data_IF_975111232614
#
_entry.id   IF_975111232614
#
_cell.length_a   1.000
_cell.length_b   1.000
_cell.length_c   1.000
_cell.angle_alpha   90.00
_cell.angle_beta   90.00
_cell.angle_gamma   90.00
#
_symmetry.space_group_name_H-M   'P 1'
#
loop_
_entity.id
_entity.type
_entity.pdbx_description
1 polymer ?
#
# COMPACT_ATOMS: atom_id res chain seq x y z
N UNK A 1 -38.82 55.20 -9.74
CA UNK A 1 -39.77 53.95 -9.59
C UNK A 1 -39.43 53.12 -8.59
N UNK A 2 -39.75 53.19 -7.12
CA UNK A 2 -40.92 52.39 -6.64
C UNK A 2 -41.48 51.44 -7.09
N UNK A 3 -41.26 49.87 -6.00
CA UNK A 3 -42.53 49.65 -5.34
C UNK A 3 -41.64 48.79 -3.91
N UNK A 4 -42.12 48.98 -3.43
CA UNK A 4 -42.04 47.71 -2.19
C UNK A 4 -43.42 47.11 -1.71
N UNK A 5 -43.89 46.04 -1.61
CA UNK A 5 -44.74 45.46 -0.59
C UNK A 5 -44.61 44.07 -0.67
N UNK A 6 -44.41 43.44 0.54
CA UNK A 6 -45.06 42.72 2.10
C UNK A 6 -46.09 41.89 1.49
N UNK A 7 -46.03 40.74 2.21
CA UNK A 7 -47.17 39.59 2.49
C UNK A 7 -46.45 38.28 2.45
N UNK A 8 -46.90 37.81 4.17
CA UNK A 8 -47.21 36.51 5.00
C UNK A 8 -46.56 34.90 4.40
N UNK A 9 -46.29 34.47 5.52
CA UNK A 9 -46.91 33.07 6.04
C UNK A 9 -46.70 32.89 7.11
N UNK A 10 -47.86 32.61 7.83
CA UNK A 10 -48.38 31.96 9.36
C UNK A 10 -46.96 31.33 10.18
N UNK A 11 -47.27 32.15 11.13
CA UNK A 11 -46.75 31.57 12.87
C UNK A 11 -48.04 30.61 13.09
N UNK A 12 -48.00 29.38 13.42
CA UNK A 12 -49.09 28.80 14.64
C UNK A 12 -48.46 28.39 15.69
N UNK A 13 -48.99 28.69 17.18
CA UNK A 13 -48.52 28.56 17.80
C UNK A 13 -49.55 27.69 18.67
N UNK A 14 -49.07 26.42 19.62
CA UNK A 14 -49.80 26.06 20.84
C UNK A 14 -49.17 25.64 21.65
N UNK A 15 -49.00 26.38 22.87
CA UNK A 15 -49.24 25.87 24.58
C UNK A 15 -48.46 25.09 25.04
N UNK A 16 -47.89 25.66 25.60
CA UNK A 16 -47.29 25.45 27.41
C UNK A 16 -48.49 24.43 28.26
N UNK A 17 -47.64 23.73 29.13
CA UNK A 17 -48.17 23.10 30.44
C UNK A 17 -47.57 23.06 31.23
N UNK A 18 -47.51 24.00 32.28
CA UNK A 18 -46.29 23.64 33.42
C UNK A 18 -47.17 22.76 34.47
N UNK A 19 -46.02 22.15 34.88
CA UNK A 19 -46.81 21.62 36.75
C UNK A 19 -44.87 21.50 36.84
N UNK A 20 -44.73 21.96 37.91
CA UNK A 20 -43.81 21.97 39.28
C UNK A 20 -44.00 20.82 40.34
N UNK A 21 -43.26 19.82 40.80
CA UNK A 21 -42.69 20.24 42.26
C UNK A 21 -42.18 19.25 42.60
N UNK A 22 -40.68 19.75 43.51
CA UNK A 22 -40.09 19.23 44.23
C UNK A 22 -39.29 17.86 44.52
N UNK A 23 -37.63 17.54 44.47
CA UNK A 23 -37.31 17.60 45.72
C UNK A 23 -36.98 15.56 45.86
N UNK A 24 -35.94 15.05 45.37
CA UNK A 24 -35.13 13.98 45.81
C UNK A 24 -33.85 13.74 45.71
N UNK A 25 -33.19 13.65 46.67
CA UNK A 25 -31.52 13.46 46.67
C UNK A 25 -31.45 11.86 46.29
N UNK A 26 -30.84 11.59 45.31
CA UNK A 26 -30.11 9.92 45.16
C UNK A 26 -28.81 10.34 44.07
N UNK A 27 -27.87 9.94 45.12
CA UNK A 27 -26.04 10.11 44.47
C UNK A 27 -26.08 8.54 43.75
N UNK A 28 -25.76 8.58 42.91
CA UNK A 28 -25.16 7.23 42.07
C UNK A 28 -24.26 7.82 40.95
N UNK A 29 -22.89 6.86 41.29
CA UNK A 29 -21.85 6.85 40.81
C UNK A 29 -22.16 6.24 39.43
N UNK A 30 -21.16 6.68 38.08
CA UNK A 30 -21.45 6.43 36.69
C UNK A 30 -20.24 5.97 36.83
N UNK A 31 -20.33 4.51 37.08
CA UNK A 31 -19.42 3.72 36.40
C UNK A 31 -20.27 2.88 35.19
N UNK A 32 -19.63 3.17 33.64
CA UNK A 32 -19.98 2.38 32.96
C UNK A 32 -18.69 1.49 32.24
N UNK A 33 -18.60 0.12 33.15
CA UNK A 33 -18.16 -0.68 32.25
C UNK A 33 -19.04 -1.21 31.49
N UNK A 34 -18.44 -0.73 30.17
CA UNK A 34 -19.18 -1.47 28.72
C UNK A 34 -18.01 -2.93 28.58
N UNK A 35 -18.35 -3.78 29.15
CA UNK A 35 -18.28 -5.14 28.59
C UNK A 35 -19.15 -5.83 27.51
N UNK A 36 -19.00 -5.72 26.74
CA UNK A 36 -19.86 -5.94 25.47
C UNK A 36 -19.52 -7.79 25.47
N UNK A 37 -19.60 -8.95 26.52
CA UNK A 37 -19.37 -10.34 25.66
C UNK A 37 -20.13 -10.95 24.75
N UNK A 38 -20.00 -10.67 23.55
CA UNK A 38 -19.97 -11.95 22.42
C UNK A 38 -20.22 -13.04 22.59
N UNK A 39 -21.27 -13.28 23.41
CA UNK A 39 -21.33 -14.95 23.82
C UNK A 39 -22.57 -15.37 22.67
N UNK A 40 -21.99 -15.31 21.61
CA UNK A 40 -22.68 -15.80 19.99
C UNK A 40 -22.05 -17.14 19.86
N UNK A 41 -22.80 -18.59 20.45
CA UNK A 41 -22.68 -20.10 19.79
C UNK A 41 -23.08 -20.27 18.66
N UNK A 42 -22.32 -20.15 17.42
CA UNK A 42 -22.40 -20.21 16.52
C UNK A 42 -21.21 -20.38 15.96
N UNK A 43 -20.92 -21.94 15.65
CA UNK A 43 -19.45 -22.44 15.62
C UNK A 43 -19.97 -22.75 13.46
N UNK A 44 -19.72 -21.40 12.76
CA UNK A 44 -19.63 -21.21 11.86
C UNK A 44 -17.68 -20.97 11.13
N UNK A 45 -17.36 -21.84 10.61
CA UNK A 45 -16.16 -21.45 9.64
C UNK A 45 -15.61 -19.87 9.11
N UNK A 46 -15.39 -19.38 9.52
CA UNK A 46 -15.02 -17.61 9.21
C UNK A 46 -14.76 -18.15 7.15
N UNK A 47 -15.47 -17.27 6.48
CA UNK A 47 -15.63 -17.62 5.25
C UNK A 47 -14.37 -16.69 4.45
N UNK A 48 -13.66 -16.55 3.52
CA UNK A 48 -13.48 -15.40 2.42
C UNK A 48 -14.52 -14.51 1.44
N UNK A 49 -14.22 -14.14 1.63
CA UNK A 49 -14.88 -12.78 0.20
C UNK A 49 -15.80 -11.94 1.21
N UNK A 50 -15.59 -11.86 2.39
CA UNK A 50 -16.18 -10.89 3.69
C UNK A 50 -15.68 -9.09 3.48
N UNK A 51 -14.55 -9.10 3.17
CA UNK A 51 -13.72 -7.71 3.77
C UNK A 51 -14.06 -6.99 2.01
N UNK A 52 -14.20 -5.87 2.49
CA UNK A 52 -14.21 -4.86 0.84
C UNK A 52 -12.69 -3.87 1.13
N UNK A 53 -12.90 -3.72 0.06
CA UNK A 53 -11.67 -2.77 -0.33
C UNK A 53 -11.66 -1.63 -1.51
N UNK A 54 -11.36 -0.63 -1.62
CA UNK A 54 -10.76 0.00 -2.96
C UNK A 54 -9.45 -0.01 -3.31
N UNK A 55 -9.39 0.20 -4.76
CA UNK A 55 -7.72 0.87 -5.25
C UNK A 55 -7.50 1.73 -5.30
N UNK A 56 -6.07 2.54 -5.32
CA UNK A 56 -5.71 3.42 -5.72
C UNK A 56 -4.34 3.53 -6.37
N UNK A 57 -4.46 4.01 -7.62
CA UNK A 57 -3.41 4.13 -8.52
C UNK A 57 -2.53 5.49 -9.04
N UNK A 58 -1.69 5.62 -7.64
CA UNK A 58 -1.29 7.44 -8.30
C UNK A 58 -0.39 7.35 -9.64
N UNK A 59 0.14 6.50 -10.24
CA UNK A 59 0.96 6.17 -11.07
C UNK A 59 0.32 6.85 -12.47
N UNK A 60 -1.09 5.92 -12.72
CA UNK A 60 -1.83 6.27 -13.45
C UNK A 60 -3.03 7.66 -13.33
N UNK A 61 -2.78 8.38 -12.34
CA UNK A 61 -3.54 9.07 -11.83
C UNK A 61 -2.30 10.39 -11.43
N UNK A 62 -1.56 10.40 -12.16
CA UNK A 62 -0.58 11.35 -11.92
C UNK A 62 -0.65 12.63 -11.30
N UNK A 63 -1.10 13.54 -12.24
CA UNK A 63 -1.77 14.83 -12.50
C UNK A 63 -3.03 14.66 -10.87
N UNK A 64 -3.68 13.93 -10.34
CA UNK A 64 -4.18 14.20 -9.21
C UNK A 64 -3.13 14.18 -7.78
N UNK A 65 -2.54 13.33 -7.57
CA UNK A 65 -1.42 13.66 -6.97
C UNK A 65 -0.60 14.87 -6.73
N UNK A 66 -0.13 15.13 -8.10
CA UNK A 66 0.77 16.17 -7.89
C UNK A 66 -0.67 17.30 -7.56
N UNK A 67 -1.19 17.77 -8.00
CA UNK A 67 -2.08 18.42 -7.89
C UNK A 67 -2.22 18.38 -5.77
N UNK A 68 -2.61 16.96 -5.44
CA UNK A 68 -3.21 17.44 -4.12
C UNK A 68 -1.91 17.57 -3.23
N UNK A 69 -1.01 16.91 -3.50
CA UNK A 69 0.72 17.26 -2.61
C UNK A 69 1.19 18.89 -2.74
N UNK A 70 0.52 19.92 -3.60
CA UNK A 70 0.34 21.26 -3.63
C UNK A 70 -0.84 21.85 -3.06
N UNK A 71 -1.58 21.21 -2.63
CA UNK A 71 -2.41 21.91 -1.82
C UNK A 71 -2.15 21.84 -0.13
N UNK A 72 -2.55 22.68 0.65
CA UNK A 72 -2.21 24.00 1.80
C UNK A 72 -2.21 22.55 3.24
N UNK A 73 -3.34 21.82 2.84
CA UNK A 73 -3.64 20.73 3.55
C UNK A 73 -2.91 19.21 3.78
N UNK A 74 -1.98 19.07 2.68
CA UNK A 74 -0.93 17.78 2.36
C UNK A 74 0.33 18.41 2.07
N UNK A 75 0.46 19.33 1.86
CA UNK A 75 2.36 20.28 1.40
C UNK A 75 3.09 19.26 2.25
N UNK A 76 2.86 19.38 3.46
CA UNK A 76 3.07 18.80 4.94
C UNK A 76 3.91 17.06 4.65
N UNK A 77 3.04 16.64 4.57
CA UNK A 77 3.03 14.63 4.38
C UNK A 77 4.30 14.73 3.63
N UNK A 78 4.74 15.36 2.57
CA UNK A 78 6.23 15.22 1.82
C UNK A 78 7.30 15.17 2.32
N UNK A 79 7.26 16.37 3.31
CA UNK A 79 8.16 16.80 4.63
C UNK A 79 8.31 15.46 5.75
N UNK A 80 6.77 15.33 5.72
CA UNK A 80 7.01 14.54 6.80
C UNK A 80 8.09 12.99 6.70
N UNK A 81 7.62 12.41 5.94
CA UNK A 81 8.31 11.10 5.49
C UNK A 81 9.83 11.38 4.62
N UNK A 82 9.70 12.59 4.16
CA UNK A 82 10.92 13.07 3.51
C UNK A 82 11.02 12.13 1.84
N UNK A 83 9.75 12.53 1.28
CA UNK A 83 9.71 11.98 -0.21
C UNK A 83 9.21 13.09 -0.79
N UNK A 84 10.24 13.37 -2.27
CA UNK A 84 9.83 14.75 -2.86
C UNK A 84 9.67 13.82 -4.18
N UNK A 85 8.66 13.60 -4.88
CA UNK A 85 8.61 13.11 -6.11
C UNK A 85 8.45 14.18 -7.21
N UNK A 86 9.12 15.03 -7.37
CA UNK A 86 8.92 16.23 -8.57
C UNK A 86 9.64 15.30 -9.42
N UNK A 87 10.30 14.85 -9.67
CA UNK A 87 11.29 14.14 -10.72
C UNK A 87 11.10 12.98 -11.20
N UNK A 88 9.49 12.73 -11.40
CA UNK A 88 9.52 11.38 -11.72
C UNK A 88 10.45 11.47 -13.33
N UNK A 89 10.72 9.90 -13.73
CA UNK A 89 11.48 9.29 -14.90
C UNK A 89 10.30 8.42 -15.45
N UNK A 90 9.70 8.33 -16.33
CA UNK A 90 8.88 7.32 -16.81
C UNK A 90 9.48 6.94 -17.74
N UNK A 91 9.85 5.31 -17.95
CA UNK A 91 10.50 4.27 -19.20
C UNK A 91 9.56 3.09 -19.82
N UNK A 92 9.84 3.22 -21.12
CA UNK A 92 9.32 1.82 -21.80
C UNK A 92 10.75 1.39 -21.96
N UNK A 93 10.71 -0.18 -21.99
CA UNK A 93 11.52 -1.20 -22.57
C UNK A 93 10.91 -2.06 -23.10
N UNK A 94 11.34 -1.91 -24.98
CA UNK A 94 10.75 -3.08 -25.89
C UNK A 94 11.65 -3.98 -26.66
N UNK A 95 11.40 -5.18 -26.76
CA UNK A 95 12.24 -5.65 -27.50
C UNK A 95 12.19 -5.03 -29.63
N UNK A 96 13.19 -5.34 -30.24
CA UNK A 96 12.60 -5.08 -31.85
C UNK A 96 11.71 -5.36 -32.42
N UNK A 97 10.88 -6.41 -31.76
CA UNK A 97 9.83 -6.55 -32.28
C UNK A 97 8.32 -5.96 -31.65
N UNK A 98 8.58 -4.67 -30.84
CA UNK A 98 8.12 -3.95 -30.22
C UNK A 98 7.08 -4.17 -29.39
N UNK A 99 7.51 -5.84 -28.30
CA UNK A 99 6.87 -6.55 -27.47
C UNK A 99 7.73 -6.09 -26.05
N UNK A 100 7.24 -5.57 -24.84
CA UNK A 100 7.55 -5.15 -23.76
C UNK A 100 8.55 -5.78 -23.27
N UNK A 101 9.66 -5.94 -22.68
CA UNK A 101 11.04 -6.44 -21.97
C UNK A 101 10.61 -6.64 -20.50
N UNK A 102 10.50 -7.88 -20.24
CA UNK A 102 10.18 -7.31 -18.69
C UNK A 102 11.76 -7.87 -17.68
N UNK A 103 11.03 -7.41 -16.81
CA UNK A 103 12.59 -7.48 -16.22
C UNK A 103 13.96 -6.85 -15.80
N UNK A 104 13.60 -6.52 -17.04
CA UNK A 104 14.89 -5.33 -17.17
C UNK A 104 15.61 -4.41 -16.32
N UNK A 105 16.57 -4.53 -15.98
CA UNK A 105 17.59 -3.75 -15.05
C UNK A 105 17.41 -2.41 -15.77
N UNK A 106 16.66 -0.82 -15.66
CA UNK A 106 16.83 0.27 -15.56
C UNK A 106 17.21 1.19 -15.00
N UNK A 107 18.77 1.74 -15.18
CA UNK A 107 19.51 2.08 -14.56
C UNK A 107 19.70 3.90 -14.74
N UNK A 108 19.08 4.91 -13.83
CA UNK A 108 19.27 5.94 -13.96
C UNK A 108 20.64 6.88 -13.31
N UNK A 109 21.38 7.51 -14.15
CA UNK A 109 22.44 8.24 -13.40
C UNK A 109 22.67 9.22 -13.88
N UNK A 110 23.36 9.95 -13.21
CA UNK A 110 23.61 11.40 -12.59
C UNK A 110 25.45 11.57 -12.93
N UNK A 111 26.12 12.49 -14.21
CA UNK A 111 27.54 12.79 -13.84
C UNK A 111 27.69 11.27 -13.92
N UNK A 112 27.38 10.41 -14.94
CA UNK A 112 28.42 8.60 -14.91
C UNK A 112 27.88 8.00 -13.23
N UNK A 113 27.16 8.42 -12.28
CA UNK A 113 27.03 8.42 -11.14
C UNK A 113 25.66 7.71 -10.98
N UNK A 114 25.54 5.78 -10.84
CA UNK A 114 24.07 5.49 -10.65
C UNK A 114 23.34 6.27 -9.08
N UNK A 115 22.05 7.06 -9.17
CA UNK A 115 21.40 7.55 -9.13
C UNK A 115 20.15 6.91 -8.32
N UNK A 116 19.35 5.94 -9.17
CA UNK A 116 18.08 5.00 -8.96
C UNK A 116 19.09 3.54 -9.65
N UNK A 117 18.08 2.78 -9.56
CA UNK A 117 17.34 1.69 -10.18
C UNK A 117 16.52 0.76 -10.06
N UNK A 118 15.66 0.65 -11.37
CA UNK A 118 14.33 0.04 -10.85
C UNK A 118 14.35 -1.13 -12.86
N UNK A 119 13.05 -2.15 -12.11
CA UNK A 119 12.99 -2.90 -13.16
C UNK A 119 11.93 -2.59 -13.73
N UNK A 120 11.90 -3.35 -15.52
CA UNK A 120 10.51 -3.13 -15.75
C UNK A 120 9.22 -4.40 -15.56
N UNK A 121 8.12 -3.76 -15.48
CA UNK A 121 6.94 -5.11 -15.08
C UNK A 121 6.81 -5.33 -16.30
N UNK A 122 5.68 -6.03 -16.36
CA UNK A 122 5.13 -7.33 -17.49
C UNK A 122 4.58 -6.32 -18.69
N UNK A 123 4.34 -4.93 -18.13
CA UNK A 123 4.05 -4.07 -19.11
C UNK A 123 5.92 -3.43 -20.25
N UNK A 124 6.64 -3.27 -19.65
CA UNK A 124 8.12 -3.04 -20.30
C UNK A 124 8.61 -1.66 -19.40
N UNK A 125 6.96 -1.32 -18.57
CA UNK A 125 7.37 0.18 -17.88
C UNK A 125 8.28 -0.28 -16.18
N UNK A 126 8.67 1.03 -16.02
CA UNK A 126 9.55 1.31 -14.86
C UNK A 126 9.61 2.79 -15.05
N UNK A 127 9.72 3.49 -13.44
CA UNK A 127 9.57 4.64 -12.83
C UNK A 127 10.33 5.00 -12.20
N UNK A 128 11.75 5.53 -12.35
CA UNK A 128 13.06 6.12 -11.97
C UNK A 128 12.56 7.44 -11.37
N UNK A 129 13.30 7.68 -10.19
CA UNK A 129 13.31 8.89 -9.59
C UNK A 129 14.76 9.64 -9.56
N UNK A 130 14.58 11.20 -9.90
CA UNK A 130 15.69 12.31 -9.40
C UNK A 130 14.96 12.63 -7.86
N UNK A 131 16.38 12.59 -6.69
CA UNK A 131 16.01 13.28 -5.53
C UNK A 131 15.40 12.90 -4.72
N UNK A 132 14.38 11.88 -4.64
CA UNK A 132 13.47 11.48 -4.34
C UNK A 132 13.57 11.78 -2.85
N UNK A 133 14.76 11.39 -1.99
CA UNK A 133 14.53 11.73 -0.36
C UNK A 133 15.24 13.07 -0.22
N UNK A 134 15.62 14.01 -1.20
CA UNK A 134 15.91 15.33 -1.11
C UNK A 134 15.16 16.56 -1.80
N UNK A 135 15.20 17.78 -0.88
CA UNK A 135 14.18 18.23 -1.33
C UNK A 135 15.38 19.45 -2.42
N UNK A 136 15.19 19.16 -3.35
CA UNK A 136 15.42 19.80 -4.69
C UNK A 136 14.20 20.36 -5.64
N UNK A 137 14.34 21.82 -6.04
CA UNK A 137 13.43 22.39 -6.62
C UNK A 137 13.26 21.75 -8.14
N UNK A 138 14.64 21.98 -8.74
CA UNK A 138 14.64 21.81 -10.12
C UNK A 138 15.99 20.62 -10.44
N UNK A 139 16.08 20.16 -11.76
CA UNK A 139 16.92 19.25 -12.02
C UNK A 139 17.56 19.96 -13.27
N UNK A 140 18.58 19.23 -13.63
CA UNK A 140 19.72 19.94 -14.89
C UNK A 140 19.33 18.27 -15.21
N UNK A 141 18.31 17.58 -16.54
CA UNK A 141 18.39 16.96 -16.79
C UNK A 141 19.60 16.67 -18.06
N UNK A 142 20.21 17.27 -18.32
CA UNK A 142 21.49 17.41 -19.44
C UNK A 142 22.34 16.19 -18.59
N UNK A 143 22.34 16.02 -17.33
CA UNK A 143 23.42 15.64 -16.78
C UNK A 143 23.03 13.91 -16.04
N UNK A 144 21.19 13.54 -17.04
CA UNK A 144 21.36 12.56 -16.95
C UNK A 144 21.19 11.33 -17.77
N UNK A 145 21.03 10.23 -17.33
CA UNK A 145 21.53 9.28 -18.12
C UNK A 145 20.64 8.03 -17.72
N UNK A 146 19.64 7.22 -18.70
CA UNK A 146 19.40 5.94 -18.49
C UNK A 146 19.83 4.92 -19.64
N UNK A 147 20.51 4.07 -18.80
CA UNK A 147 20.83 2.77 -19.29
C UNK A 147 20.22 1.02 -18.44
N UNK A 148 19.99 0.55 -20.35
CA UNK A 148 19.58 -0.53 -20.15
C UNK A 148 20.23 -1.64 -20.95
N UNK A 149 20.90 -2.43 -20.62
CA UNK A 149 21.60 -3.39 -21.40
C UNK A 149 22.97 -2.60 -21.90
N UNK A 150 23.21 -2.41 -22.76
CA UNK A 150 24.17 -2.03 -23.41
C UNK A 150 23.53 -0.68 -23.96
N UNK A 151 22.39 -0.15 -23.86
CA UNK A 151 22.00 1.10 -24.78
C UNK A 151 21.83 2.21 -23.99
N UNK A 152 22.13 3.28 -24.06
CA UNK A 152 22.03 4.50 -23.04
C UNK A 152 21.45 5.49 -23.75
N UNK A 153 20.60 6.21 -22.93
CA UNK A 153 19.73 7.75 -23.83
C UNK A 153 20.71 8.57 -22.65
N UNK A 154 21.47 9.51 -23.31
CA UNK A 154 21.50 10.94 -22.63
C UNK A 154 20.65 12.14 -22.81
N UNK A 155 19.15 11.94 -23.81
CA UNK A 155 18.30 12.67 -23.70
C UNK A 155 17.00 12.53 -22.66
N UNK A 156 17.17 12.23 -21.83
CA UNK A 156 16.10 11.95 -20.42
C UNK A 156 15.29 13.05 -20.22
N UNK A 157 13.92 12.32 -21.07
CA UNK A 157 12.96 13.50 -20.74
C UNK A 157 12.29 13.08 -19.13
N UNK A 158 11.68 14.06 -18.42
CA UNK A 158 11.03 14.45 -16.91
C UNK A 158 9.55 13.97 -17.57
N UNK A 159 8.84 13.43 -16.49
CA UNK A 159 7.13 12.66 -16.41
C UNK A 159 6.61 13.81 -17.93
N UNK A 160 6.52 15.25 -17.27
CA UNK A 160 6.16 16.22 -17.98
C UNK A 160 6.92 16.27 -19.95
N UNK A 161 7.86 15.84 -19.58
CA UNK A 161 8.63 16.11 -21.18
C UNK A 161 8.02 14.26 -22.08
N UNK A 162 7.10 13.50 -21.42
CA UNK A 162 6.90 12.00 -21.74
C UNK A 162 7.88 11.10 -21.38
N UNK A 163 7.66 9.70 -21.70
CA UNK A 163 7.76 8.48 -21.92
C UNK A 163 9.04 8.48 -22.44
N UNK A 164 10.23 8.11 -21.42
CA UNK A 164 11.34 7.37 -22.30
C UNK A 164 11.59 6.10 -23.07
N UNK A 165 11.76 6.02 -24.33
CA UNK A 165 11.30 4.97 -24.90
C UNK A 165 12.44 4.13 -25.58
N UNK A 166 13.15 2.97 -25.14
CA UNK A 166 14.36 2.33 -25.18
C UNK A 166 13.78 0.67 -26.19
N UNK A 167 14.46 0.90 -26.85
CA UNK A 167 14.49 -0.60 -27.70
C UNK A 167 15.65 -1.13 -27.20
N UNK A 168 15.21 -2.62 -27.29
CA UNK A 168 16.87 -3.59 -27.05
C UNK A 168 16.71 -4.36 -28.62
N UNK A 169 18.03 -4.67 -28.87
CA UNK A 169 18.28 -5.29 -29.85
C UNK A 169 17.81 -6.94 -29.90
N UNK A 170 17.60 -7.45 -28.24
CA UNK A 170 17.90 -8.73 -27.92
C UNK A 170 16.74 -8.93 -26.90
N UNK A 171 15.88 -10.32 -27.18
CA UNK A 171 15.21 -10.54 -25.80
C UNK A 171 15.92 -11.20 -24.63
N UNK A 172 15.57 -10.30 -23.71
CA UNK A 172 16.05 -11.23 -21.96
C UNK A 172 15.28 -12.37 -21.84
N UNK A 173 16.22 -13.19 -21.32
CA UNK A 173 15.55 -14.49 -20.86
C UNK A 173 14.55 -13.76 -19.93
N UNK A 174 13.46 -14.71 -20.29
CA UNK A 174 12.01 -15.20 -19.33
C UNK A 174 12.13 -15.70 -18.27
N UNK A 175 11.63 -15.17 -16.85
CA UNK A 175 11.17 -15.93 -16.12
C UNK A 175 10.35 -16.35 -15.65
N UNK A 176 9.54 -17.89 -15.18
CA UNK A 176 7.87 -17.93 -14.91
C UNK A 176 7.75 -17.44 -13.78
N UNK A 177 8.56 -17.30 -12.91
CA UNK A 177 8.61 -17.24 -11.38
C UNK A 177 7.88 -16.11 -10.95
N UNK A 178 6.72 -16.38 -10.75
CA UNK A 178 5.84 -15.19 -9.68
C UNK A 178 5.88 -15.00 -8.45
N UNK A 179 6.55 -14.11 -7.61
CA UNK A 179 7.34 -14.69 -5.93
C UNK A 179 6.24 -13.42 -5.57
N UNK A 180 5.05 -13.87 -4.51
CA UNK A 180 4.48 -12.79 -3.80
C UNK A 180 4.39 -13.41 -2.19
N UNK A 181 5.09 -11.95 -1.24
CA UNK A 181 4.79 -11.42 0.04
C UNK A 181 4.10 -11.23 0.57
N UNK A 182 3.98 -11.64 1.74
CA UNK A 182 2.59 -10.93 2.88
C UNK A 182 3.04 -10.32 4.09
N UNK A 183 3.43 -9.48 4.13
CA UNK A 183 4.01 -8.90 5.45
C UNK A 183 3.20 -8.45 6.05
N UNK A 184 2.55 -8.84 6.86
CA UNK A 184 1.97 -8.54 8.00
C UNK A 184 1.55 -7.99 9.15
N UNK A 185 0.84 -7.09 9.94
CA UNK A 185 0.92 -6.96 11.11
C UNK A 185 0.27 -7.64 12.03
N UNK A 186 0.72 -7.81 12.73
CA UNK A 186 -0.01 -9.35 14.24
C UNK A 186 0.20 -8.52 15.63
N UNK A 187 -0.01 -7.32 15.28
CA UNK A 187 -0.12 -6.31 16.84
C UNK A 187 -1.74 -6.98 17.47
N UNK A 188 -2.25 -6.22 18.49
CA UNK A 188 -3.35 -6.45 19.44
C UNK A 188 -4.66 -5.75 18.78
N UNK A 189 -4.42 -4.31 17.95
CA UNK A 189 -5.16 -3.82 17.14
C UNK A 189 -5.94 -4.38 16.47
N UNK A 190 -5.14 -5.27 15.86
CA UNK A 190 -5.28 -6.12 14.26
C UNK A 190 -6.18 -7.38 15.01
N UNK A 191 -6.47 -7.29 15.85
CA UNK A 191 -7.30 -8.83 16.51
C UNK A 191 -8.57 -9.00 15.82
N UNK A 192 -9.45 -7.68 15.71
CA UNK A 192 -10.44 -7.82 15.12
C UNK A 192 -10.84 -8.42 13.80
N UNK A 193 -9.62 -7.99 12.87
CA UNK A 193 -9.97 -8.26 11.40
C UNK A 193 -8.69 -8.84 10.92
N UNK A 194 -8.04 -9.32 11.93
CA UNK A 194 -6.65 -10.51 11.11
C UNK A 194 -7.42 -11.94 10.83
N UNK A 195 -7.97 -12.66 12.00
CA UNK A 195 -8.48 -13.88 11.65
C UNK A 195 -10.07 -13.92 10.01
N UNK A 196 -10.06 -12.86 9.53
CA UNK A 196 -10.67 -12.37 8.64
C UNK A 196 -9.48 -12.13 7.21
N UNK A 197 -8.76 -11.30 7.89
CA UNK A 197 -7.31 -11.29 6.67
C UNK A 197 -7.34 -12.78 6.34
N UNK A 198 -6.41 -13.47 7.53
CA UNK A 198 -6.10 -14.72 7.44
C UNK A 198 -7.09 -15.58 6.03
N UNK A 199 -8.30 -15.83 6.34
CA UNK A 199 -9.32 -16.53 5.36
C UNK A 199 -9.14 -16.05 4.06
N UNK A 200 -9.34 -14.23 4.03
CA UNK A 200 -9.22 -13.54 2.60
C UNK A 200 -7.57 -14.21 1.98
N UNK A 201 -6.75 -14.30 2.89
CA UNK A 201 -5.20 -14.30 2.17
C UNK A 201 -4.80 -15.83 1.83
N UNK A 202 -5.73 -17.12 2.57
CA UNK A 202 -5.57 -18.05 2.11
C UNK A 202 -5.94 -18.34 0.93
N UNK A 203 -7.55 -17.63 0.37
CA UNK A 203 -8.03 -18.01 -0.54
C UNK A 203 -7.47 -17.33 -1.77
N UNK A 204 -6.99 -15.97 -1.40
CA UNK A 204 -5.95 -15.35 -2.57
C UNK A 204 -5.37 -16.38 -3.39
N UNK A 205 -4.03 -16.79 -2.07
CA UNK A 205 -3.32 -17.67 -2.56
C UNK A 205 -3.48 -18.86 -3.16
N UNK A 206 -4.63 -19.70 -2.77
CA UNK A 206 -5.04 -20.72 -3.70
C UNK A 206 -5.90 -20.59 -4.90
N UNK A 207 -6.35 -19.55 -5.04
CA UNK A 207 -6.89 -18.94 -6.62
C UNK A 207 -5.84 -18.63 -7.23
N UNK A 208 -4.54 -17.68 -6.99
CA UNK A 208 -3.85 -17.64 -7.82
C UNK A 208 -2.87 -18.50 -8.31
N UNK A 209 -2.73 -19.59 -7.22
CA UNK A 209 -2.36 -20.92 -7.79
C UNK A 209 -3.46 -21.41 -9.03
N UNK A 210 -4.48 -21.48 -8.82
CA UNK A 210 -5.58 -22.26 -9.75
C UNK A 210 -5.35 -21.46 -10.88
N UNK A 211 -5.22 -20.28 -10.67
CA UNK A 211 -6.14 -19.37 -12.10
C UNK A 211 -4.06 -19.38 -13.17
N UNK A 212 -3.41 -19.53 -12.56
CA UNK A 212 -2.02 -19.46 -12.89
C UNK A 212 -1.17 -20.80 -13.24
N UNK A 213 -1.52 -21.97 -13.93
CA UNK A 213 -1.40 -23.35 -14.37
C UNK A 213 0.15 -23.37 -14.89
N UNK A 214 0.32 -22.31 -15.38
CA UNK A 214 1.60 -22.57 -15.98
C UNK A 214 2.82 -21.53 -15.88
N UNK A 215 2.70 -20.92 -14.60
CA UNK A 215 3.65 -20.00 -13.37
C UNK A 215 4.15 -20.80 -12.67
N UNK A 216 5.25 -20.59 -12.17
CA UNK A 216 5.80 -20.67 -10.99
C UNK A 216 5.51 -19.92 -9.54
N UNK A 217 4.12 -20.67 -9.04
CA UNK A 217 3.88 -19.63 -7.94
C UNK A 217 4.41 -19.50 -6.56
N UNK A 218 5.42 -18.63 -6.16
CA UNK A 218 6.10 -18.61 -4.89
C UNK A 218 5.86 -18.22 -4.08
N UNK A 219 5.38 -18.09 -2.50
CA UNK A 219 4.53 -17.45 -1.25
C UNK A 219 5.67 -17.39 -0.32
N UNK A 220 5.56 -16.49 -0.11
CA UNK A 220 6.29 -16.08 1.17
C UNK A 220 5.77 -15.35 2.79
N UNK A 221 6.07 -15.39 3.55
CA UNK A 221 5.40 -13.92 4.49
C UNK A 221 6.18 -13.56 5.78
N UNK A 222 6.12 -12.47 5.93
CA UNK A 222 6.71 -11.77 7.37
C UNK A 222 5.55 -11.50 8.21
N UNK A 223 5.26 -11.14 9.27
CA UNK A 223 4.54 -11.46 10.76
C UNK A 223 5.40 -10.38 10.94
N UNK A 224 4.72 -9.52 11.75
CA UNK A 224 5.39 -8.80 12.66
C UNK A 224 4.36 -8.02 14.00
N UNK A 225 5.31 -7.70 14.63
CA UNK A 225 4.27 -6.60 16.12
C UNK A 225 5.75 -5.62 16.41
N UNK A 226 5.35 -5.18 17.53
CA UNK A 226 6.09 -4.28 17.87
C UNK A 226 7.62 -4.53 18.95
N UNK A 227 8.48 -3.93 19.14
CA UNK A 227 9.65 -4.31 19.52
C UNK A 227 9.23 -4.35 21.70
N UNK A 228 9.67 -5.19 22.25
CA UNK A 228 9.20 -5.61 23.34
C UNK A 228 8.56 -6.92 23.57
N UNK A 229 7.41 -6.95 22.51
CA UNK A 229 6.72 -8.40 22.45
C UNK A 229 7.46 -9.49 22.21
N UNK A 230 7.14 -10.85 22.40
CA UNK A 230 7.21 -11.91 22.26
C UNK A 230 8.20 -11.90 21.24
N UNK A 231 7.96 -11.42 19.90
CA UNK A 231 8.74 -11.44 18.84
C UNK A 231 8.53 -9.84 17.91
N UNK A 232 9.40 -9.80 17.39
CA UNK A 232 9.50 -8.67 16.64
C UNK A 232 9.00 -8.98 15.05
N UNK A 233 9.45 -10.00 14.81
CA UNK A 233 9.29 -10.70 13.34
C UNK A 233 8.89 -12.44 12.94
N UNK A 234 8.59 -12.97 12.80
CA UNK A 234 8.40 -14.05 12.14
C UNK A 234 8.09 -14.51 10.78
N UNK A 235 9.23 -15.49 9.62
CA UNK A 235 9.34 -15.27 8.41
C UNK A 235 9.09 -16.93 7.84
N UNK A 236 8.13 -16.84 6.67
CA UNK A 236 8.21 -18.04 6.33
C UNK A 236 8.79 -17.60 4.51
N UNK A 237 9.92 -18.29 4.33
CA UNK A 237 10.55 -17.95 3.10
C UNK A 237 9.96 -18.19 2.04
N UNK A 238 10.45 -17.98 0.69
CA UNK A 238 10.13 -18.58 -0.65
C UNK A 238 9.58 -19.95 -0.54
N UNK A 239 8.57 -20.44 -1.16
CA UNK A 239 8.15 -21.78 -0.94
C UNK A 239 7.22 -21.96 -2.38
N UNK A 240 7.74 -22.99 -2.95
CA UNK A 240 6.70 -23.82 -4.44
C UNK A 240 5.01 -23.85 -3.84
N UNK A 241 5.57 -25.06 -2.73
CA UNK A 241 4.63 -25.65 -1.90
C UNK A 241 3.95 -24.40 -1.20
N UNK A 242 2.89 -24.00 -1.49
CA UNK A 242 1.82 -23.00 -0.71
C UNK A 242 1.59 -23.32 0.24
N UNK A 243 1.44 -24.87 0.47
CA UNK A 243 0.92 -25.01 2.03
C UNK A 243 1.93 -24.73 3.48
N UNK A 244 2.97 -24.66 2.93
CA UNK A 244 4.36 -24.18 4.10
C UNK A 244 3.37 -22.73 4.57
N UNK A 245 3.26 -21.75 3.50
CA UNK A 245 2.75 -20.36 3.72
C UNK A 245 1.33 -19.95 4.20
N UNK A 246 0.67 -21.03 3.94
CA UNK A 246 -0.70 -21.60 4.30
C UNK A 246 -0.40 -21.64 5.91
N UNK A 247 -0.15 -22.58 5.96
CA UNK A 247 0.33 -23.36 7.58
C UNK A 247 0.68 -21.88 8.71
N UNK A 248 1.71 -21.41 7.96
CA UNK A 248 2.84 -20.24 8.36
C UNK A 248 1.62 -18.96 9.06
N UNK A 249 1.01 -18.73 7.67
CA UNK A 249 -0.54 -17.66 8.03
C UNK A 249 -1.79 -18.05 9.13
N UNK A 250 -2.61 -19.49 9.20
CA UNK A 250 -2.95 -19.75 10.05
C UNK A 250 -2.55 -19.74 11.37
N UNK A 251 -1.33 -20.09 11.63
CA UNK A 251 -0.84 -20.39 13.14
C UNK A 251 -0.41 -19.06 13.80
N UNK A 252 -0.60 -17.80 13.20
CA UNK A 252 -0.49 -16.24 14.34
C UNK A 252 -1.55 -16.16 14.55
N UNK A 253 -1.07 -15.10 15.71
CA UNK A 253 -2.28 -14.77 16.37
C UNK A 253 -1.96 -13.14 16.58
N UNK A 254 -2.89 -12.60 16.70
CA UNK A 254 -2.81 -10.73 16.97
C UNK A 254 -2.33 -10.76 18.48
N UNK A 255 -1.14 -9.87 19.01
CA UNK A 255 -1.18 -9.81 20.66
C UNK A 255 0.10 -9.02 20.54
N UNK A 256 0.56 -8.25 21.96
CA UNK A 256 1.56 -7.36 21.55
C UNK A 256 1.17 -5.99 21.16
N UNK A 257 1.90 -5.16 21.15
CA UNK A 257 1.64 -3.66 20.80
C UNK A 257 1.73 -2.82 22.36
N UNK A 258 1.08 -2.06 21.82
CA UNK A 258 1.45 -0.74 22.96
C UNK A 258 0.98 0.57 22.98
N UNK A 259 2.29 1.10 21.99
CA UNK A 259 1.91 2.60 21.58
C UNK A 259 1.78 2.21 20.08
N UNK A 260 0.91 3.37 19.66
CA UNK A 260 0.43 3.71 17.79
C UNK A 260 1.37 4.16 17.48
N UNK A 261 2.62 3.43 17.36
CA UNK A 261 3.38 3.22 15.72
C UNK A 261 4.30 1.95 16.19
N UNK A 262 4.32 0.87 14.65
CA UNK A 262 4.29 -0.75 15.06
C UNK A 262 5.92 -0.40 14.26
N UNK A 263 6.31 -1.83 14.06
CA UNK A 263 8.08 -2.25 13.48
C UNK A 263 7.87 -2.11 12.60
N UNK A 264 6.64 -1.13 11.61
CA UNK A 264 6.68 -1.73 9.72
C UNK A 264 8.29 -1.43 9.02
N UNK A 265 9.00 -0.96 9.77
CA UNK A 265 10.48 -0.80 8.87
C UNK A 265 10.87 -1.96 9.04
N UNK A 266 11.21 -2.74 10.25
CA UNK A 266 11.80 -3.64 10.39
C UNK A 266 11.40 -5.22 9.75
N UNK A 267 9.54 -5.09 9.34
CA UNK A 267 9.08 -6.00 8.70
C UNK A 267 9.91 -5.72 7.27
N UNK A 268 9.11 -4.38 7.05
CA UNK A 268 9.93 -4.52 5.73
C UNK A 268 11.38 -4.60 5.09
N UNK A 269 12.19 -4.29 6.07
CA UNK A 269 13.93 -4.90 5.73
C UNK A 269 13.83 -6.25 5.67
N UNK A 270 12.52 -6.90 6.83
CA UNK A 270 12.97 -8.58 6.19
C UNK A 270 12.49 -9.08 4.94
N UNK A 271 11.39 -8.76 4.94
CA UNK A 271 10.66 -8.92 3.47
C UNK A 271 11.61 -8.37 2.61
N UNK A 272 11.99 -7.71 2.22
CA UNK A 272 13.31 -7.55 1.30
C UNK A 272 14.63 -7.79 0.85
N UNK A 273 15.19 -8.18 2.24
CA UNK A 273 16.61 -8.77 2.44
C UNK A 273 16.23 -10.18 2.33
N UNK A 274 15.45 -10.37 3.54
CA UNK A 274 15.80 -12.29 3.92
C UNK A 274 14.73 -12.91 3.21
N UNK A 275 13.70 -12.93 2.71
CA UNK A 275 12.88 -13.49 1.89
C UNK A 275 13.43 -14.13 0.50
N UNK A 276 14.93 -14.40 0.41
CA UNK A 276 15.48 -14.76 -0.77
C UNK A 276 14.82 -14.13 -2.15
N UNK A 277 14.43 -13.12 -2.77
CA UNK A 277 13.82 -12.98 -4.19
C UNK A 277 14.99 -13.53 -5.04
N UNK A 278 14.57 -13.86 -6.19
CA UNK A 278 15.07 -14.55 -6.98
C UNK A 278 15.71 -13.24 -8.10
N UNK A 279 16.86 -13.87 -8.67
CA UNK A 279 17.77 -12.92 -9.24
C UNK A 279 16.84 -12.40 -11.04
N UNK A 280 16.20 -12.93 -11.17
CA UNK A 280 15.08 -12.99 -12.16
C UNK A 280 14.21 -13.68 -11.97
N UNK A 281 12.44 -12.49 -12.10
CA UNK A 281 11.08 -13.18 -11.90
C UNK A 281 10.82 -12.14 -12.79
N UNK A 282 8.98 -13.16 -13.10
CA UNK A 282 8.14 -12.60 -14.14
C UNK A 282 7.78 -11.40 -13.21
N UNK A 283 7.15 -11.49 -12.23
CA UNK A 283 6.89 -10.50 -11.15
C UNK A 283 7.42 -11.10 -9.65
N UNK A 284 7.23 -9.76 -8.92
CA UNK A 284 7.38 -9.73 -7.60
C UNK A 284 6.53 -8.83 -7.31
N UNK A 285 5.92 -9.34 -5.98
CA UNK A 285 4.69 -8.64 -5.51
C UNK A 285 4.98 -8.66 -3.67
N UNK A 286 4.74 -7.46 -3.09
CA UNK A 286 4.97 -7.33 -1.83
C UNK A 286 3.42 -6.56 -1.00
N UNK A 287 2.90 -7.26 -0.54
CA UNK A 287 1.66 -7.28 0.07
C UNK A 287 2.07 -6.43 1.65
N UNK A 288 1.67 -5.45 1.95
CA UNK A 288 2.02 -4.83 3.29
C UNK A 288 0.10 -4.96 3.38
N UNK A 289 -0.01 -5.23 5.04
CA UNK A 289 -1.21 -5.37 5.82
C UNK A 289 -0.92 -4.70 7.09
N UNK A 290 -1.41 -3.46 7.39
CA UNK A 290 -1.23 -3.13 8.34
C UNK A 290 -2.59 -2.07 8.91
N UNK A 291 -2.29 -1.90 10.13
CA UNK A 291 -3.55 -0.86 10.80
C UNK A 291 -2.90 0.31 11.26
N UNK A 292 -1.63 0.49 11.56
CA UNK A 292 -0.57 1.58 12.52
C UNK A 292 0.34 1.89 11.60
N UNK A 293 1.31 3.52 11.63
CA UNK A 293 2.09 4.00 11.18
C UNK A 293 3.44 2.88 11.54
N UNK A 294 4.73 3.08 10.89
CA UNK A 294 5.92 2.87 11.75
C UNK A 294 6.39 3.97 12.89
N UNK A 295 7.13 3.95 13.42
CA UNK A 295 7.90 4.47 14.15
C UNK A 295 8.42 5.95 13.70
N UNK A 296 8.93 7.19 14.00
CA UNK A 296 9.41 8.24 12.99
C UNK A 296 10.38 9.16 13.27
N UNK A 297 11.36 7.81 14.18
CA UNK A 297 12.67 8.40 14.40
C UNK A 297 13.43 8.66 13.32
N UNK A 298 14.34 9.40 12.94
CA UNK A 298 15.38 9.70 11.93
C UNK A 298 15.83 8.23 11.03
N UNK A 299 16.24 7.64 12.27
CA UNK A 299 16.99 6.53 11.70
C UNK A 299 16.07 5.19 11.25
N UNK A 300 14.62 5.65 11.57
CA UNK A 300 13.27 4.29 11.18
C UNK A 300 13.35 5.04 9.91
N UNK A 301 13.11 6.12 9.66
CA UNK A 301 12.24 7.06 8.30
C UNK A 301 13.46 6.92 7.61
N UNK A 302 14.63 6.70 7.88
CA UNK A 302 15.92 6.69 6.55
C UNK A 302 15.89 4.98 5.98
N UNK A 303 15.58 4.24 6.85
CA UNK A 303 15.79 2.71 6.96
C UNK A 303 14.55 2.54 5.81
N UNK A 304 13.61 2.91 6.35
CA UNK A 304 12.25 3.17 5.13
C UNK A 304 12.77 3.14 4.14
N UNK A 305 13.04 4.69 3.62
CA UNK A 305 13.85 5.26 2.32
C UNK A 305 14.50 4.26 1.75
N UNK A 306 15.56 3.98 2.37
CA UNK A 306 16.70 2.64 2.17
C UNK A 306 15.85 1.40 1.55
N UNK A 307 15.17 0.61 2.17
CA UNK A 307 14.00 -0.41 1.97
C UNK A 307 13.34 -0.29 0.86
N UNK A 308 12.62 1.24 0.17
CA UNK A 308 11.34 1.38 -0.73
C UNK A 308 12.90 1.37 -1.57
N UNK A 309 13.55 1.98 -1.90
CA UNK A 309 14.82 2.35 -2.73
C UNK A 309 15.11 1.09 -3.49
N UNK A 310 15.69 0.30 -2.77
CA UNK A 310 16.09 -1.55 -2.86
C UNK A 310 14.58 -2.50 -3.26
N UNK A 311 13.96 -2.25 -3.10
CA UNK A 311 12.25 -2.64 -3.52
C UNK A 311 12.08 -2.22 -4.73
N UNK A 312 12.60 -0.94 -5.18
CA UNK A 312 12.53 -0.45 -6.66
C UNK A 312 13.36 -1.15 -7.41
N UNK A 313 14.89 -0.95 -6.91
CA UNK A 313 16.24 -1.91 -7.51
C UNK A 313 15.63 -3.27 -7.89
N UNK A 314 15.60 -3.86 -6.73
CA UNK A 314 14.79 -5.54 -7.26
C UNK A 314 13.12 -6.01 -7.76
N UNK A 315 12.98 -4.61 -8.11
CA UNK A 315 11.52 -4.97 -8.88
C UNK A 315 10.36 -5.73 -8.16
N UNK A 316 10.25 -5.07 -6.77
CA UNK A 316 9.21 -5.50 -5.96
C UNK A 316 8.64 -4.75 -6.00
N UNK A 317 6.98 -4.90 -6.32
CA UNK A 317 6.11 -3.91 -5.79
C UNK A 317 5.40 -3.74 -4.75
N UNK A 318 5.52 -2.38 -3.98
CA UNK A 318 4.79 -2.68 -2.68
C UNK A 318 3.56 -2.76 -3.08
N UNK A 319 2.72 -3.19 -2.12
CA UNK A 319 1.19 -3.17 -2.36
C UNK A 319 0.72 -2.75 -1.03
N UNK A 320 0.32 -2.07 -0.75
CA UNK A 320 -0.36 -1.23 0.77
C UNK A 320 -1.68 -2.13 0.76
N UNK A 321 -2.38 -2.52 1.98
CA UNK A 321 -3.41 -2.45 2.09
C UNK A 321 -3.80 -2.44 3.59
N UNK A 322 -4.02 -1.20 3.52
CA UNK A 322 -4.65 -0.45 4.94
C UNK A 322 -5.60 -1.20 5.69
N UNK A 323 -5.55 -1.34 6.85
CA UNK A 323 -6.95 -1.62 7.51
C UNK A 323 -7.40 -0.65 8.71
N UNK A 324 -8.40 -0.82 9.56
CA UNK A 324 -8.68 0.39 10.46
C UNK A 324 -7.41 1.18 11.39
N UNK A 325 -7.62 2.38 11.69
CA UNK A 325 -6.76 2.37 12.61
C UNK A 325 -5.31 3.52 12.12
N UNK A 326 -5.62 3.40 10.67
CA UNK A 326 -4.31 4.06 9.93
C UNK A 326 -5.06 5.59 10.08
N UNK A 327 -3.58 6.33 10.17
CA UNK A 327 -3.55 7.89 9.90
C UNK A 327 -3.02 8.75 8.56
N UNK A 328 -3.86 9.88 8.33
CA UNK A 328 -3.41 10.24 7.29
C UNK A 328 -1.98 10.42 6.71
N UNK A 329 -1.19 10.73 7.74
CA UNK A 329 0.28 10.49 7.44
C UNK A 329 1.08 8.89 6.69
N UNK A 330 0.28 8.53 7.61
CA UNK A 330 0.64 6.82 6.80
C UNK A 330 -0.02 6.69 5.76
N UNK A 331 -1.79 6.95 5.29
CA UNK A 331 -1.98 6.91 4.23
C UNK A 331 -1.15 7.40 3.00
N UNK A 332 -0.78 8.63 2.98
CA UNK A 332 0.58 8.86 1.97
C UNK A 332 1.63 8.15 2.21
N UNK A 333 2.06 7.39 3.12
CA UNK A 333 3.62 6.99 3.39
C UNK A 333 3.14 5.70 2.29
N UNK A 334 2.12 4.89 2.70
CA UNK A 334 1.78 3.88 2.01
C UNK A 334 1.85 4.23 0.45
N UNK A 335 0.69 5.23 -0.13
CA UNK A 335 0.67 5.61 -1.55
C UNK A 335 2.00 5.88 -2.04
N UNK A 336 3.05 6.39 -1.05
CA UNK A 336 5.10 6.69 -1.92
C UNK A 336 5.33 5.69 -2.01
N UNK A 337 5.40 4.77 -0.68
CA UNK A 337 5.64 2.88 -0.70
C UNK A 337 5.34 2.65 -2.61
N UNK A 338 3.77 2.77 -3.02
CA UNK A 338 3.47 2.03 -3.84
C UNK A 338 3.84 2.88 -5.41
N UNK A 339 4.04 4.20 -5.19
CA UNK A 339 4.28 4.81 -6.54
C UNK A 339 5.96 4.43 -6.71
N UNK A 340 6.69 4.42 -5.85
CA UNK A 340 7.89 3.97 -5.72
C UNK A 340 8.45 3.57 -6.42
N UNK A 341 7.94 1.62 -6.38
CA UNK A 341 8.11 0.64 -6.30
C UNK A 341 7.09 0.10 -7.74
N UNK A 342 6.32 1.47 -8.49
CA UNK A 342 5.67 0.48 -9.42
C UNK A 342 4.39 -0.41 -9.26
N UNK A 343 3.76 -0.15 -7.95
CA UNK A 343 2.86 -0.69 -7.33
C UNK A 343 1.22 0.25 -7.13
N UNK A 344 0.55 -0.47 -6.34
CA UNK A 344 -1.08 0.37 -6.36
C UNK A 344 -1.06 0.24 -4.57
N UNK A 345 -1.92 1.29 -4.54
CA UNK A 345 -2.26 1.31 -3.12
C UNK A 345 -3.96 1.03 -2.65
N UNK A 346 -3.84 -0.12 -1.69
CA UNK A 346 -5.47 -0.82 -1.35
C UNK A 346 -5.71 -0.41 0.09
N UNK A 347 -6.70 0.14 0.71
CA UNK A 347 -7.86 0.34 1.29
C UNK A 347 -9.02 -0.39 2.08
N UNK A 348 -8.96 -0.74 2.82
CA UNK A 348 -10.26 -1.45 3.22
C UNK A 348 -11.41 -0.30 3.78
N UNK A 349 -12.50 -0.95 3.29
CA UNK A 349 -13.41 -0.09 3.53
C UNK A 349 -14.29 -0.70 4.19
N UNK A 350 -15.46 0.80 4.90
CA UNK A 350 -16.54 0.05 6.32
C UNK A 350 -17.71 -0.53 5.69
N UNK A 351 -17.78 -0.78 4.20
CA UNK A 351 -19.17 -1.28 3.67
C UNK A 351 -19.33 -2.92 3.83
N UNK A 352 -18.12 -3.61 4.51
CA UNK A 352 -18.32 -5.09 4.82
C UNK A 352 -18.97 -4.94 6.59
N UNK A 353 -18.46 -4.00 7.36
CA UNK A 353 -18.37 -4.17 8.48
C UNK A 353 -17.66 -4.90 9.34
N UNK A 354 -16.69 -5.27 8.47
CA UNK A 354 -15.63 -6.19 8.95
C UNK A 354 -14.33 -4.69 9.96
N UNK A 355 -13.97 -5.12 11.20
CA UNK A 355 -13.11 -4.01 11.73
C UNK A 355 -14.16 -2.81 12.20
N UNK A 356 -12.98 -2.03 12.80
CA UNK A 356 -13.05 -0.84 13.42
C UNK A 356 -13.31 0.01 12.12
N UNK A 357 -13.20 1.43 12.03
CA UNK A 357 -13.34 2.26 11.88
C UNK A 357 -12.28 2.44 10.43
N UNK A 358 -12.27 2.38 9.16
CA UNK A 358 -11.44 2.88 8.58
C UNK A 358 -11.42 4.12 8.18
N UNK A 359 -10.17 4.75 7.74
CA UNK A 359 -9.86 5.90 7.36
C UNK A 359 -10.39 6.25 5.62
N UNK A 360 -11.30 7.09 5.66
CA UNK A 360 -11.81 7.53 3.94
C UNK A 360 -10.62 7.71 3.13
N UNK A 361 -10.23 7.42 2.42
CA UNK A 361 -9.00 8.00 1.67
C UNK A 361 -9.04 8.65 0.87
N UNK A 362 -7.73 9.40 0.82
CA UNK A 362 -8.07 10.90 0.55
C UNK A 362 -7.37 10.51 -1.02
N UNK A 363 -8.31 10.22 -2.28
CA UNK A 363 -7.86 9.23 -3.48
C UNK A 363 -9.37 10.04 -4.32
N UNK A 364 -9.22 9.56 -5.66
CA UNK A 364 -10.15 9.83 -6.52
C UNK A 364 -11.46 9.02 -6.31
N UNK A 365 -12.19 8.59 -7.70
CA UNK A 365 -13.30 8.03 -7.60
C UNK A 365 -12.90 6.78 -7.75
N UNK A 366 -13.56 5.75 -6.80
CA UNK A 366 -12.86 4.32 -6.71
C UNK A 366 -13.84 3.52 -6.53
N UNK A 367 -14.05 2.00 -6.93
CA UNK A 367 -14.79 0.83 -7.00
C UNK A 367 -14.23 0.00 -5.72
N UNK A 368 -16.02 -0.21 -4.74
CA UNK A 368 -15.84 -1.22 -4.03
C UNK A 368 -15.82 -2.72 -4.15
N UNK A 369 -14.83 -3.41 -4.03
CA UNK A 369 -14.72 -4.73 -4.00
C UNK A 369 -14.78 -5.93 -3.15
N UNK A 370 -14.93 -6.97 -2.98
CA UNK A 370 -14.05 -7.85 -2.45
C UNK A 370 -12.84 -7.84 -2.11
N UNK A 371 -12.05 -8.10 -1.42
CA UNK A 371 -10.39 -7.56 -0.56
C UNK A 371 -9.68 -8.78 -1.22
N UNK A 372 -10.05 -10.34 -1.51
CA UNK A 372 -9.73 -11.38 -2.48
C UNK A 372 -9.61 -10.88 -3.31
N UNK A 373 -11.14 -10.57 -4.05
CA UNK A 373 -11.22 -10.79 -5.61
C UNK A 373 -10.64 -9.47 -5.96
N UNK A 374 -10.32 -8.71 -5.25
CA UNK A 374 -9.52 -7.19 -5.47
C UNK A 374 -7.64 -7.68 -5.50
N UNK A 375 -7.32 -8.55 -4.76
CA UNK A 375 -6.07 -9.12 -4.99
C UNK A 375 -5.66 -10.19 -5.77
N UNK A 376 -6.64 -11.19 -6.24
CA UNK A 376 -6.27 -11.85 -7.50
C UNK A 376 -6.83 -11.02 -8.45
N UNK A 377 -7.26 -9.81 -8.92
CA UNK A 377 -7.27 -9.69 -9.94
C UNK A 377 -6.10 -8.32 -9.78
N UNK A 378 -5.33 -7.44 -8.52
CA UNK A 378 -4.40 -7.38 -9.22
C UNK A 378 -2.94 -7.92 -9.40
N UNK A 379 -2.83 -9.34 -8.79
CA UNK A 379 -2.37 -10.30 -8.64
C UNK A 379 -2.14 -10.42 -10.92
N UNK A 380 -3.29 -10.80 -11.43
CA UNK A 380 -3.69 -11.10 -12.59
C UNK A 380 -2.87 -10.06 -13.75
N UNK A 381 -3.40 -8.80 -13.28
CA UNK A 381 -2.95 -7.58 -13.75
C UNK A 381 -1.04 -7.16 -14.08
N UNK A 382 -0.77 -7.98 -12.74
CA UNK A 382 0.81 -7.88 -12.78
C UNK A 382 1.37 -8.92 -13.33
N UNK A 383 1.04 -9.85 -13.63
CA UNK A 383 1.45 -11.26 -13.96
C UNK A 383 1.32 -11.64 -15.39
N UNK A 384 0.15 -10.56 -16.19
CA UNK A 384 -0.53 -11.07 -17.38
C UNK A 384 0.06 -9.85 -18.01
#
# INVERSE_FOLDING_TARGET
MKKTNFIALALSCILFISCESAGGDLSLESSSKFSGDISGSGGGELQAGVITAGEWNDLDNWMFLDSLLKDNNFFKVSSYWGFYRNHRISVQVNDASNHPVVDAIVLLKRDGSDIWSARTGNSGKAELWVDLYQKSEEIDSTKLQLVVGNTIISSVKTFYGGVNVITLANNLATSKNVELAFVVDATGSMGDELEFLKTELLDVINRTKTNNPTLNILTGSVFYRDKGDDYVTRISNFNTNIQTTLNFIKDQKASGGGDFPEAVHTALDKAINELQWSTFAHTRLLFLVLDAPPHYEPDIVSNLQVQIKKASEKGIKIIPITASGIDKDTEFLMRFMAVTTNGTYVFITNDSGVGNEHLTATVGKYEVEKLNDLMVRLINKYVK
#
